data_IF_542817444111
#
_entry.id   IF_542817444111
#
_cell.length_a   1.000
_cell.length_b   1.000
_cell.length_c   1.000
_cell.angle_alpha   90.00
_cell.angle_beta   90.00
_cell.angle_gamma   90.00
#
_symmetry.space_group_name_H-M   'P 1'
#
loop_
_entity.id
_entity.type
_entity.pdbx_description
1 polymer ?
#
# COMPACT_ATOMS: atom_id res chain seq x y z
N UNK A 1 -23.53 61.61 8.64
CA UNK A 1 -22.11 61.07 8.79
C UNK A 1 -21.65 60.42 8.17
N UNK A 2 -21.61 60.59 7.30
CA UNK A 2 -20.35 61.38 6.03
C UNK A 2 -18.79 61.91 7.04
N UNK A 3 -17.82 61.04 6.19
CA UNK A 3 -16.48 61.59 5.73
C UNK A 3 -15.40 60.18 5.47
N UNK A 4 -15.43 59.64 4.04
CA UNK A 4 -14.78 60.15 3.17
C UNK A 4 -13.23 60.75 3.45
N UNK A 5 -12.34 60.24 2.80
CA UNK A 5 -10.85 60.77 2.30
C UNK A 5 -9.90 59.64 1.63
N UNK A 6 -9.11 60.23 0.74
CA UNK A 6 -9.01 59.31 -0.57
C UNK A 6 -7.77 58.55 -0.95
N UNK A 7 -7.96 57.98 -2.31
CA UNK A 7 -6.54 57.37 -3.10
C UNK A 7 -5.68 58.15 -3.24
N UNK A 8 -4.60 57.80 -3.37
CA UNK A 8 -3.26 58.52 -4.04
C UNK A 8 -2.56 57.42 -5.31
N UNK A 9 -2.30 57.89 -6.67
CA UNK A 9 -2.01 57.79 -7.90
C UNK A 9 -0.76 57.64 -8.27
N UNK A 10 -0.13 56.39 -8.55
CA UNK A 10 0.67 56.37 -9.67
C UNK A 10 1.87 57.29 -10.02
N UNK A 11 2.85 57.18 -10.77
CA UNK A 11 3.47 57.30 -12.16
C UNK A 11 4.23 56.11 -12.66
N UNK A 12 3.71 55.68 -14.02
CA UNK A 12 4.36 54.74 -15.38
C UNK A 12 6.16 55.48 -15.70
N UNK A 13 6.67 54.81 -15.88
CA UNK A 13 7.91 55.23 -16.68
C UNK A 13 7.81 54.57 -17.69
N UNK A 14 7.96 55.23 -19.06
CA UNK A 14 8.06 54.30 -20.23
C UNK A 14 9.04 55.34 -20.87
N UNK A 15 9.95 54.49 -21.33
CA UNK A 15 11.07 55.01 -22.49
C UNK A 15 11.38 54.20 -23.50
N UNK A 16 10.72 54.24 -24.99
CA UNK A 16 11.70 55.00 -26.03
C UNK A 16 12.71 54.30 -26.54
N UNK A 17 12.60 53.55 -27.72
CA UNK A 17 12.68 53.87 -28.79
C UNK A 17 13.93 54.51 -29.50
N UNK A 18 14.15 53.87 -30.93
CA UNK A 18 15.30 54.55 -31.56
C UNK A 18 16.53 53.78 -31.78
N UNK A 19 16.93 53.29 -32.94
CA UNK A 19 16.98 53.79 -34.06
C UNK A 19 17.58 52.77 -35.14
N UNK A 20 17.93 52.70 -36.33
CA UNK A 20 18.17 52.52 -37.69
C UNK A 20 19.53 51.16 -37.56
N UNK A 21 20.27 50.73 -39.03
CA UNK A 21 20.06 51.51 -40.09
C UNK A 21 20.00 49.95 -41.21
N UNK A 22 19.39 50.43 -42.51
CA UNK A 22 19.39 49.88 -43.33
C UNK A 22 21.21 50.12 -44.06
N UNK A 23 21.47 49.10 -44.91
CA UNK A 23 22.39 49.65 -45.96
C UNK A 23 23.14 48.32 -46.39
N UNK A 24 22.87 47.77 -48.04
CA UNK A 24 22.95 48.03 -49.03
C UNK A 24 22.82 46.77 -49.88
N UNK A 25 22.15 47.24 -51.28
CA UNK A 25 22.45 45.67 -52.20
C UNK A 25 24.09 45.84 -52.92
N UNK A 26 24.41 45.07 -52.96
CA UNK A 26 25.63 44.55 -54.27
C UNK A 26 25.09 43.42 -55.20
N UNK A 27 25.04 43.71 -56.22
CA UNK A 27 24.58 42.78 -57.09
C UNK A 27 25.66 42.04 -57.59
N UNK A 28 26.54 41.04 -57.97
CA UNK A 28 27.76 40.55 -58.44
C UNK A 28 27.01 38.70 -58.89
N UNK A 29 26.88 38.92 -60.07
CA UNK A 29 26.57 37.60 -60.29
C UNK A 29 27.63 36.68 -60.91
N UNK A 30 28.13 35.79 -60.26
CA UNK A 30 29.16 34.58 -61.15
C UNK A 30 28.25 33.43 -60.93
N UNK A 31 28.06 32.60 -62.40
CA UNK A 31 27.73 31.33 -62.12
C UNK A 31 28.34 30.21 -61.61
N UNK A 32 27.82 29.21 -61.45
CA UNK A 32 28.32 27.85 -61.73
C UNK A 32 28.79 27.35 -60.44
N UNK A 33 28.27 26.87 -59.53
CA UNK A 33 28.40 25.29 -59.22
C UNK A 33 27.61 25.07 -58.05
N UNK A 34 26.19 24.54 -58.61
CA UNK A 34 25.31 24.01 -57.23
C UNK A 34 25.71 22.68 -56.93
N UNK A 35 26.57 22.63 -56.12
CA UNK A 35 27.10 21.75 -54.83
C UNK A 35 25.21 21.52 -53.71
N UNK A 36 24.90 20.74 -54.60
CA UNK A 36 23.64 20.22 -53.34
C UNK A 36 24.46 19.79 -52.35
N UNK A 37 24.98 20.12 -51.37
CA UNK A 37 24.91 20.36 -50.41
C UNK A 37 23.37 19.44 -49.25
N UNK A 38 23.28 17.93 -50.33
CA UNK A 38 22.84 16.80 -49.37
C UNK A 38 22.76 17.40 -48.23
N UNK A 39 22.55 17.72 -46.87
CA UNK A 39 22.03 17.50 -45.26
C UNK A 39 21.86 16.25 -45.27
N UNK A 40 22.51 15.47 -45.30
CA UNK A 40 22.49 13.92 -45.26
C UNK A 40 22.00 14.15 -43.14
N UNK A 41 20.81 13.88 -43.35
CA UNK A 41 20.37 14.10 -41.79
C UNK A 41 20.74 12.90 -41.44
N UNK A 42 21.64 12.74 -40.60
CA UNK A 42 22.20 11.99 -39.51
C UNK A 42 21.01 11.58 -38.80
N UNK A 43 19.90 10.73 -39.10
CA UNK A 43 19.37 9.80 -38.28
C UNK A 43 20.15 9.31 -37.63
N UNK A 44 19.87 9.54 -36.01
CA UNK A 44 20.28 8.68 -35.08
C UNK A 44 19.55 7.12 -35.22
N UNK A 45 20.67 6.46 -35.77
CA UNK A 45 20.71 5.28 -36.09
C UNK A 45 20.60 4.45 -34.13
N UNK A 46 19.33 4.53 -34.09
CA UNK A 46 19.22 3.43 -32.53
C UNK A 46 19.89 2.21 -33.00
N UNK A 47 20.56 1.98 -32.53
CA UNK A 47 21.41 0.86 -32.41
C UNK A 47 20.44 -0.22 -31.84
N UNK A 48 19.29 -0.40 -31.86
CA UNK A 48 18.43 -1.22 -31.27
C UNK A 48 17.95 -2.52 -32.99
N UNK A 49 18.81 -3.27 -32.48
CA UNK A 49 18.29 -4.18 -33.57
C UNK A 49 16.46 -5.01 -32.29
N UNK A 50 16.11 -5.66 -33.55
CA UNK A 50 14.48 -6.66 -33.19
C UNK A 50 15.22 -7.54 -32.10
N UNK A 51 14.51 -7.56 -31.15
CA UNK A 51 14.96 -9.02 -29.90
C UNK A 51 14.20 -10.27 -30.52
N UNK A 52 15.19 -11.69 -30.93
CA UNK A 52 14.30 -13.09 -31.05
C UNK A 52 12.96 -12.90 -30.78
N UNK A 53 12.91 -12.64 -29.46
CA UNK A 53 11.57 -13.19 -29.14
C UNK A 53 11.22 -11.87 -27.85
N UNK A 54 9.70 -11.87 -27.53
CA UNK A 54 8.88 -10.79 -27.21
C UNK A 54 9.88 -11.37 -25.74
N UNK A 55 10.34 -11.88 -25.05
CA UNK A 55 10.13 -12.39 -23.48
C UNK A 55 11.76 -12.71 -23.01
N UNK A 56 12.28 -12.05 -21.58
CA UNK A 56 13.66 -12.63 -21.47
C UNK A 56 13.44 -13.33 -20.07
N UNK A 57 13.86 -14.47 -19.80
CA UNK A 57 13.41 -15.13 -18.66
C UNK A 57 14.91 -14.91 -17.73
N UNK A 58 15.33 -14.48 -16.75
CA UNK A 58 16.40 -13.99 -16.30
C UNK A 58 17.08 -15.43 -15.49
N UNK A 59 18.20 -15.78 -15.57
CA UNK A 59 18.87 -17.13 -15.14
C UNK A 59 19.82 -16.37 -14.04
N UNK A 60 20.12 -15.30 -13.89
CA UNK A 60 21.08 -14.78 -12.87
C UNK A 60 20.26 -12.74 -12.84
N UNK A 61 21.35 -12.99 -11.45
CA UNK A 61 20.62 -11.49 -10.89
C UNK A 61 22.02 -10.81 -11.27
N UNK A 62 21.80 -10.18 -12.06
CA UNK A 62 22.65 -9.15 -13.24
C UNK A 62 22.03 -7.64 -13.36
N UNK A 63 23.08 -7.02 -13.14
CA UNK A 63 22.84 -5.49 -13.11
C UNK A 63 22.17 -4.70 -14.05
N UNK A 64 20.98 -4.07 -14.01
CA UNK A 64 20.13 -3.22 -14.73
C UNK A 64 20.54 -2.27 -15.17
N UNK A 65 21.62 -1.50 -15.86
CA UNK A 65 22.32 -0.62 -15.95
C UNK A 65 21.03 0.72 -17.18
N UNK A 66 21.27 1.92 -16.76
CA UNK A 66 21.07 2.93 -17.77
C UNK A 66 21.83 2.53 -19.12
N UNK A 67 23.01 2.42 -19.22
CA UNK A 67 23.75 2.44 -20.63
C UNK A 67 25.36 1.45 -20.10
N UNK A 68 25.07 0.76 -21.62
CA UNK A 68 26.26 -0.05 -21.36
C UNK A 68 27.50 0.26 -21.47
N UNK A 69 27.81 1.60 -21.82
CA UNK A 69 29.13 2.00 -21.77
C UNK A 69 29.27 3.05 -20.52
N UNK A 70 28.47 3.94 -20.10
CA UNK A 70 28.74 4.59 -18.93
C UNK A 70 28.19 3.79 -17.39
N UNK A 71 28.18 2.48 -17.36
CA UNK A 71 27.67 1.79 -16.31
C UNK A 71 27.24 2.10 -15.17
N UNK A 72 26.19 3.24 -15.24
CA UNK A 72 24.80 3.59 -14.26
C UNK A 72 24.20 2.87 -13.75
N UNK A 73 23.41 2.27 -12.94
CA UNK A 73 22.56 1.56 -12.60
C UNK A 73 21.39 2.12 -11.02
N UNK A 74 21.00 2.84 -11.06
CA UNK A 74 20.35 3.79 -10.64
C UNK A 74 19.42 3.10 -10.13
N UNK A 75 19.42 3.32 -8.64
CA UNK A 75 18.55 2.32 -7.95
C UNK A 75 18.84 0.91 -7.42
N UNK A 76 20.41 0.47 -8.44
CA UNK A 76 21.05 -0.83 -7.60
C UNK A 76 20.42 -2.08 -8.48
N UNK A 77 19.58 -2.01 -9.34
CA UNK A 77 18.22 -2.83 -9.94
C UNK A 77 19.24 -3.83 -10.48
N UNK A 78 18.62 -5.33 -9.91
CA UNK A 78 19.25 -6.66 -10.46
C UNK A 78 17.85 -7.36 -10.89
N UNK A 79 18.40 -8.22 -11.93
CA UNK A 79 17.34 -9.00 -12.01
C UNK A 79 17.00 -10.08 -11.04
N UNK A 80 15.77 -10.56 -11.00
CA UNK A 80 15.35 -11.58 -10.52
C UNK A 80 15.53 -12.82 -10.85
N UNK A 81 16.47 -13.75 -10.52
CA UNK A 81 16.16 -15.28 -11.09
C UNK A 81 14.90 -15.91 -11.36
N UNK A 82 14.81 -15.98 -12.48
CA UNK A 82 13.67 -16.86 -12.83
C UNK A 82 12.15 -16.25 -13.48
N UNK A 83 13.06 -14.48 -13.07
CA UNK A 83 11.65 -13.94 -13.96
C UNK A 83 11.19 -13.41 -14.85
N UNK A 84 10.76 -13.43 -15.44
CA UNK A 84 10.03 -13.00 -17.04
C UNK A 84 10.10 -11.14 -17.31
N UNK A 85 11.03 -10.75 -18.46
CA UNK A 85 10.64 -9.42 -18.45
C UNK A 85 10.21 -8.85 -20.34
N UNK A 86 9.72 -8.07 -20.22
CA UNK A 86 8.79 -7.78 -21.66
C UNK A 86 11.26 -7.53 -22.41
N UNK A 87 11.17 -7.79 -23.74
CA UNK A 87 12.46 -7.56 -23.99
C UNK A 87 12.09 -6.54 -25.38
N UNK A 88 12.58 -5.51 -25.41
CA UNK A 88 12.44 -4.03 -26.39
C UNK A 88 13.20 -4.11 -27.28
N UNK A 89 14.51 -4.87 -27.49
CA UNK A 89 15.51 -5.05 -28.40
C UNK A 89 17.01 -5.61 -28.00
N UNK A 90 17.77 -5.57 -28.75
CA UNK A 90 19.15 -6.02 -28.65
C UNK A 90 20.18 -4.84 -29.29
N UNK A 91 21.38 -4.61 -28.51
CA UNK A 91 22.45 -3.31 -29.02
C UNK A 91 23.03 -3.42 -29.89
N UNK A 92 22.97 -4.84 -30.91
CA UNK A 92 23.23 -5.12 -32.15
C UNK A 92 23.08 -6.24 -32.74
N UNK A 93 22.94 -6.95 -33.72
CA UNK A 93 22.41 -8.10 -34.89
C UNK A 93 23.78 -8.98 -34.02
N UNK A 94 23.50 -9.95 -33.12
CA UNK A 94 24.34 -11.15 -32.13
C UNK A 94 24.88 -10.01 -30.92
N UNK A 95 24.42 -9.11 -31.08
CA UNK A 95 25.01 -8.03 -29.33
C UNK A 95 25.16 -8.86 -27.72
N UNK A 96 25.53 -8.32 -27.05
CA UNK A 96 25.89 -9.19 -25.73
C UNK A 96 25.21 -8.30 -24.71
N UNK A 97 24.69 -7.22 -25.53
CA UNK A 97 23.02 -7.17 -24.22
C UNK A 97 21.68 -6.63 -24.80
N UNK A 98 20.50 -7.10 -23.95
CA UNK A 98 19.38 -7.04 -24.35
C UNK A 98 18.51 -5.49 -23.58
N UNK A 99 17.74 -5.18 -24.13
CA UNK A 99 17.26 -3.72 -23.13
C UNK A 99 15.83 -4.52 -23.31
N UNK A 100 15.68 -4.22 -21.54
CA UNK A 100 14.30 -5.03 -20.99
C UNK A 100 13.73 -3.61 -20.62
N UNK A 101 12.50 -4.00 -20.31
CA UNK A 101 11.51 -3.23 -19.32
C UNK A 101 10.94 -3.75 -18.17
N UNK A 102 11.27 -2.94 -17.56
CA UNK A 102 11.52 -3.39 -15.58
C UNK A 102 10.65 -2.49 -14.86
N UNK A 103 9.65 -2.67 -14.39
CA UNK A 103 8.57 -1.47 -14.59
C UNK A 103 9.09 -0.94 -13.20
N UNK A 104 9.80 -1.39 -12.12
CA UNK A 104 10.24 -0.95 -11.11
C UNK A 104 11.21 0.03 -11.15
N UNK A 105 12.07 0.49 -12.10
CA UNK A 105 13.18 0.60 -12.24
C UNK A 105 13.07 2.08 -12.87
N UNK A 106 13.81 3.00 -12.29
CA UNK A 106 13.79 4.76 -12.99
C UNK A 106 15.04 5.18 -13.29
N UNK A 107 15.22 5.23 -14.95
CA UNK A 107 14.09 4.85 -15.75
C UNK A 107 14.14 3.50 -16.17
N UNK A 108 12.65 3.01 -16.64
CA UNK A 108 12.40 1.31 -16.55
C UNK A 108 12.70 1.10 -17.54
N UNK A 109 13.31 1.25 -18.74
CA UNK A 109 14.46 0.78 -19.70
C UNK A 109 15.50 0.49 -19.19
N UNK A 110 15.90 -0.95 -19.61
CA UNK A 110 17.47 -1.07 -18.39
C UNK A 110 17.84 -2.24 -19.20
N UNK A 111 19.61 -1.79 -19.29
CA UNK A 111 20.22 -2.88 -20.52
C UNK A 111 20.99 -3.84 -19.26
N UNK A 112 21.14 -5.54 -19.88
CA UNK A 112 21.56 -6.36 -19.33
C UNK A 112 22.25 -7.02 -20.45
N UNK A 113 23.32 -7.99 -19.89
CA UNK A 113 24.02 -8.98 -20.49
C UNK A 113 23.03 -9.97 -21.23
N UNK A 114 23.55 -10.30 -22.04
CA UNK A 114 22.65 -11.52 -22.64
C UNK A 114 22.67 -12.98 -21.95
N UNK A 115 23.93 -13.10 -20.99
CA UNK A 115 24.44 -14.17 -20.76
C UNK A 115 23.84 -14.74 -18.92
N UNK A 116 22.75 -13.42 -18.74
CA UNK A 116 21.98 -13.23 -17.47
C UNK A 116 20.40 -13.47 -17.90
N UNK A 117 20.65 -14.48 -19.22
CA UNK A 117 19.28 -15.32 -18.72
C UNK A 117 19.24 -16.17 -20.35
N UNK A 118 17.69 -16.47 -20.90
CA UNK A 118 17.50 -16.79 -21.92
C UNK A 118 15.99 -16.76 -22.44
N UNK A 119 16.07 -16.71 -23.94
CA UNK A 119 14.69 -15.59 -24.74
C UNK A 119 13.31 -16.58 -24.45
N UNK A 120 12.19 -16.28 -24.66
CA UNK A 120 11.27 -17.47 -24.27
C UNK A 120 10.08 -16.24 -25.54
N UNK A 121 9.62 -17.33 -26.03
CA UNK A 121 8.43 -17.14 -26.92
C UNK A 121 6.94 -16.72 -26.52
N UNK A 122 6.99 -17.57 -25.35
CA UNK A 122 5.49 -16.68 -24.51
C UNK A 122 5.58 -16.03 -23.44
N UNK A 123 4.73 -15.41 -22.97
CA UNK A 123 4.89 -14.58 -21.51
C UNK A 123 4.23 -16.04 -20.46
N UNK A 124 5.57 -16.59 -19.53
CA UNK A 124 5.36 -17.72 -18.72
C UNK A 124 4.54 -16.45 -17.82
N UNK A 125 3.75 -17.00 -16.93
CA UNK A 125 3.33 -16.49 -15.24
C UNK A 125 4.48 -15.92 -14.71
N UNK A 126 4.36 -14.73 -14.67
CA UNK A 126 5.71 -14.05 -14.18
C UNK A 126 5.44 -14.27 -12.71
N UNK A 127 6.05 -15.26 -12.12
CA UNK A 127 6.52 -15.94 -10.80
C UNK A 127 8.19 -14.82 -10.55
N UNK A 128 7.97 -13.72 -10.55
CA UNK A 128 9.09 -12.90 -9.85
C UNK A 128 9.19 -13.97 -8.11
N UNK A 129 10.81 -14.31 -7.72
CA UNK A 129 11.28 -14.82 -6.76
C UNK A 129 10.49 -13.37 -5.66
N UNK A 130 9.67 -13.27 -4.96
CA UNK A 130 9.76 -13.44 -3.67
C UNK A 130 11.15 -13.48 -2.85
N UNK A 131 11.61 -12.38 -2.09
CA UNK A 131 13.11 -12.76 -1.03
C UNK A 131 12.04 -14.24 -0.14
N UNK A 132 13.06 -14.71 -0.29
CA UNK A 132 12.59 -16.58 0.34
C UNK A 132 11.98 -16.04 1.73
N UNK A 133 10.40 -17.20 1.07
CA UNK A 133 9.94 -17.05 2.38
C UNK A 133 10.62 -18.35 3.03
N UNK A 134 10.76 -18.04 4.46
CA UNK A 134 10.83 -19.00 5.51
C UNK A 134 9.44 -19.88 4.97
N UNK A 135 9.61 -21.05 5.13
CA UNK A 135 8.94 -21.80 4.49
C UNK A 135 7.31 -21.82 4.52
N UNK A 136 6.56 -21.10 3.89
CA UNK A 136 5.34 -21.01 3.69
C UNK A 136 4.71 -21.83 3.89
N UNK A 137 4.33 -22.05 5.22
CA UNK A 137 2.87 -22.47 5.37
C UNK A 137 2.01 -22.12 4.40
N UNK A 138 1.77 -23.13 3.52
CA UNK A 138 0.50 -22.64 2.45
C UNK A 138 -0.66 -22.77 3.33
N UNK A 139 -1.41 -22.01 3.40
CA UNK A 139 -2.75 -21.76 3.89
C UNK A 139 -3.55 -23.39 3.05
N UNK A 140 -3.60 -24.38 3.74
CA UNK A 140 -4.31 -25.76 3.40
C UNK A 140 -5.89 -24.80 3.97
N UNK A 141 -6.32 -24.52 2.75
CA UNK A 141 -7.62 -24.46 2.86
C UNK A 141 -8.42 -25.60 2.78
N UNK A 142 -8.96 -26.57 3.63
CA UNK A 142 -9.69 -27.77 4.31
C UNK A 142 -9.75 -28.57 2.97
N UNK A 143 -9.52 -29.39 2.16
CA UNK A 143 -10.92 -29.85 1.51
C UNK A 143 -12.25 -29.73 2.13
N UNK A 144 -13.01 -29.36 0.48
CA UNK A 144 -14.52 -29.68 1.10
C UNK A 144 -14.87 -30.71 1.41
N UNK A 145 -15.52 -31.04 2.83
CA UNK A 145 -15.69 -32.09 3.69
C UNK A 145 -14.67 -32.67 4.81
N UNK A 146 -14.90 -32.45 6.00
CA UNK A 146 -15.89 -31.82 6.45
C UNK A 146 -15.98 -31.26 7.78
N UNK A 147 -16.33 -30.05 7.36
CA UNK A 147 -16.67 -28.59 8.80
C UNK A 147 -16.86 -29.69 9.74
N UNK A 148 -17.24 -29.15 10.66
CA UNK A 148 -17.57 -29.68 12.05
C UNK A 148 -18.33 -29.06 12.75
N UNK A 149 -19.66 -29.10 13.41
CA UNK A 149 -20.01 -28.10 14.62
C UNK A 149 -19.34 -28.39 15.83
N UNK A 150 -18.83 -27.24 16.01
CA UNK A 150 -17.71 -27.42 16.93
C UNK A 150 -18.36 -25.88 18.46
N UNK A 151 -17.90 -26.81 19.30
CA UNK A 151 -17.40 -25.73 20.51
C UNK A 151 -16.57 -24.21 19.76
N UNK A 152 -16.97 -23.04 20.00
CA UNK A 152 -16.14 -21.67 19.79
C UNK A 152 -14.61 -22.24 20.27
N UNK A 153 -13.88 -22.36 18.65
CA UNK A 153 -12.38 -22.02 19.10
C UNK A 153 -12.19 -21.34 19.98
N UNK A 154 -11.19 -21.21 20.87
CA UNK A 154 -10.34 -20.11 22.12
C UNK A 154 -9.00 -20.02 20.67
N UNK A 155 -8.96 -19.84 19.79
CA UNK A 155 -8.12 -18.64 18.84
C UNK A 155 -8.52 -18.33 17.61
N UNK A 156 -8.08 -17.24 17.77
CA UNK A 156 -8.43 -16.56 15.74
C UNK A 156 -8.12 -16.83 14.81
N UNK A 157 -7.17 -17.96 14.38
CA UNK A 157 -6.42 -18.84 13.25
C UNK A 157 -6.20 -20.46 13.78
N UNK A 158 -6.97 -20.44 12.90
CA UNK A 158 -6.39 -22.59 12.88
C UNK A 158 -6.10 -22.87 11.38
N UNK A 159 -6.28 -24.09 11.23
CA UNK A 159 -6.53 -24.97 10.21
C UNK A 159 -7.82 -25.60 10.01
N UNK A 160 -8.42 -26.06 11.07
CA UNK A 160 -9.86 -26.61 11.11
C UNK A 160 -10.77 -25.70 10.74
N UNK A 161 -11.70 -26.51 10.12
CA UNK A 161 -12.78 -25.57 9.88
C UNK A 161 -13.92 -26.03 10.97
N UNK A 162 -14.14 -25.52 11.88
CA UNK A 162 -15.22 -25.30 12.82
C UNK A 162 -16.36 -24.54 12.81
N UNK A 163 -17.67 -24.98 12.50
CA UNK A 163 -18.92 -24.61 12.33
C UNK A 163 -19.32 -23.84 13.33
N UNK A 164 -19.25 -22.71 13.87
CA UNK A 164 -20.04 -22.08 14.83
C UNK A 164 -21.38 -21.13 14.39
N UNK A 165 -22.49 -20.73 14.97
CA UNK A 165 -24.02 -20.45 14.90
C UNK A 165 -23.31 -18.54 14.94
N UNK A 166 -23.32 -17.84 14.10
CA UNK A 166 -23.03 -16.41 13.38
C UNK A 166 -24.20 -15.60 13.67
N UNK A 167 -24.13 -14.05 13.71
CA UNK A 167 -25.49 -13.25 14.03
C UNK A 167 -25.96 -12.78 12.44
N UNK A 168 -25.00 -12.81 11.58
CA UNK A 168 -25.32 -12.33 10.14
C UNK A 168 -25.70 -13.03 9.15
N UNK A 169 -25.57 -14.79 9.03
CA UNK A 169 -26.43 -15.51 8.07
C UNK A 169 -26.74 -16.04 9.00
N UNK A 170 -27.59 -17.45 8.54
CA UNK A 170 -28.98 -18.40 9.10
C UNK A 170 -27.97 -19.79 9.38
N UNK A 171 -26.99 -20.00 8.16
CA UNK A 171 -25.80 -21.09 7.99
C UNK A 171 -24.59 -20.68 9.07
N UNK A 172 -24.35 -21.96 10.25
CA UNK A 172 -23.19 -22.11 11.01
C UNK A 172 -21.85 -21.55 9.57
N UNK A 173 -20.50 -20.68 10.31
CA UNK A 173 -19.98 -20.60 9.74
C UNK A 173 -18.66 -20.73 10.55
N UNK A 174 -17.63 -20.72 9.72
CA UNK A 174 -16.19 -20.82 9.90
C UNK A 174 -15.32 -19.77 10.91
N UNK A 175 -15.19 -19.53 12.12
CA UNK A 175 -14.97 -18.12 12.92
C UNK A 175 -13.37 -18.35 13.14
N UNK A 176 -12.52 -19.04 12.67
CA UNK A 176 -11.19 -19.05 12.83
C UNK A 176 -10.65 -19.27 11.75
N UNK A 177 -10.21 -18.61 10.83
CA UNK A 177 -10.09 -18.72 9.19
C UNK A 177 -8.37 -18.63 9.18
N UNK A 178 -7.71 -19.97 8.21
CA UNK A 178 -6.23 -20.00 8.50
C UNK A 178 -5.60 -18.68 8.99
N UNK A 179 -4.60 -18.91 9.01
CA UNK A 179 -3.71 -17.78 9.47
C UNK A 179 -3.23 -16.68 8.55
N UNK A 180 -2.97 -15.24 8.44
CA UNK A 180 -2.86 -14.63 7.41
C UNK A 180 -1.23 -14.71 7.04
N UNK A 181 -0.80 -14.41 5.94
CA UNK A 181 0.39 -14.23 5.47
C UNK A 181 0.92 -12.94 5.50
N UNK A 182 1.77 -12.25 6.50
CA UNK A 182 2.10 -11.02 6.81
C UNK A 182 3.14 -10.84 6.15
N UNK A 183 3.01 -9.73 5.66
CA UNK A 183 4.02 -8.65 4.57
C UNK A 183 5.48 -8.58 5.61
N UNK A 184 6.37 -7.97 4.95
CA UNK A 184 7.69 -7.21 5.40
C UNK A 184 6.94 -5.90 5.86
N UNK A 185 5.90 -5.33 5.55
CA UNK A 185 5.06 -4.16 6.55
C UNK A 185 4.49 -4.45 7.71
N UNK A 186 3.63 -5.61 7.09
CA UNK A 186 2.90 -5.95 8.29
C UNK A 186 3.81 -6.38 9.67
N UNK A 187 4.78 -7.28 9.51
CA UNK A 187 5.24 -7.74 10.87
C UNK A 187 6.03 -5.96 10.96
N UNK A 188 6.32 -5.29 10.57
CA UNK A 188 6.91 -3.77 11.40
C UNK A 188 5.87 -3.19 12.05
N UNK A 189 5.06 -3.43 11.65
CA UNK A 189 3.33 -2.62 12.04
C UNK A 189 2.63 -3.22 13.53
N UNK A 190 3.59 -4.72 13.68
CA UNK A 190 3.40 -5.79 14.70
C UNK A 190 4.24 -5.39 15.57
N UNK A 191 5.39 -5.35 15.41
CA UNK A 191 6.79 -4.75 16.03
C UNK A 191 6.90 -2.86 16.75
N UNK A 192 6.42 -2.44 16.07
CA UNK A 192 5.63 -1.16 16.77
C UNK A 192 4.89 -1.17 17.82
N UNK A 193 4.07 -2.13 17.35
CA UNK A 193 2.77 -2.39 18.49
C UNK A 193 3.68 -2.89 19.69
N UNK A 194 4.36 -3.28 19.48
CA UNK A 194 5.12 -4.22 20.82
C UNK A 194 5.12 -5.43 21.19
N UNK A 195 5.87 -6.18 22.28
CA UNK A 195 5.37 -7.11 22.83
C UNK A 195 3.99 -6.90 23.75
N UNK A 196 3.48 -6.33 24.07
CA UNK A 196 2.32 -5.99 25.47
C UNK A 196 1.10 -5.31 24.71
N UNK A 197 0.19 -5.91 25.33
CA UNK A 197 -1.48 -5.40 24.47
C UNK A 197 -1.11 -3.54 25.20
N UNK A 198 -1.48 -2.62 24.32
CA UNK A 198 -1.90 -1.14 24.86
C UNK A 198 -0.42 -0.48 25.36
N UNK A 199 0.54 -1.06 24.32
CA UNK A 199 2.10 -0.52 24.31
C UNK A 199 1.66 0.49 23.82
N UNK A 200 2.40 2.00 24.06
CA UNK A 200 2.78 3.02 23.20
C UNK A 200 3.10 3.22 22.30
N UNK A 201 2.67 3.41 20.95
CA UNK A 201 3.48 3.79 19.71
C UNK A 201 4.08 5.36 19.45
N UNK A 202 4.87 6.09 19.20
CA UNK A 202 5.21 7.37 19.01
C UNK A 202 5.23 7.69 17.69
N UNK A 203 5.05 8.59 17.21
CA UNK A 203 4.96 9.58 16.22
C UNK A 203 5.87 9.21 15.58
N UNK A 204 7.08 9.25 16.05
CA UNK A 204 8.61 9.42 15.52
C UNK A 204 8.74 7.96 15.04
N UNK A 205 8.54 6.77 15.90
CA UNK A 205 8.63 5.94 15.21
C UNK A 205 7.81 5.40 14.35
N UNK A 206 6.88 5.78 13.87
CA UNK A 206 5.77 5.98 12.75
C UNK A 206 6.54 6.84 11.65
N UNK A 207 6.87 8.08 11.75
CA UNK A 207 7.52 8.53 10.93
C UNK A 207 8.79 8.19 9.84
N UNK A 208 9.50 7.43 10.89
CA UNK A 208 10.59 6.48 10.23
C UNK A 208 10.24 5.25 9.69
N UNK A 209 9.62 4.35 10.26
CA UNK A 209 8.80 3.57 9.32
C UNK A 209 7.94 4.06 8.10
N UNK A 210 7.65 5.00 8.13
CA UNK A 210 6.99 5.95 6.76
C UNK A 210 8.59 5.97 5.42
N UNK A 211 9.91 6.46 6.59
CA UNK A 211 11.13 6.75 5.48
C UNK A 211 11.50 5.26 4.94
N UNK A 212 11.71 4.09 5.98
CA UNK A 212 11.96 2.79 6.00
C UNK A 212 11.11 1.99 4.69
N UNK A 213 10.28 2.76 4.77
CA UNK A 213 9.04 1.54 3.27
C UNK A 213 8.19 2.87 2.67
N UNK A 214 9.67 3.54 2.02
CA UNK A 214 9.56 4.97 0.94
C UNK A 214 8.30 4.70 -0.39
N UNK A 215 7.97 2.99 -0.62
CA UNK A 215 7.28 2.68 -1.21
C UNK A 215 5.69 2.55 -0.92
N UNK A 216 5.56 2.28 0.12
CA UNK A 216 3.98 2.56 0.77
C UNK A 216 4.14 3.94 1.04
N UNK A 217 4.98 4.55 1.63
CA UNK A 217 4.49 5.72 1.82
C UNK A 217 4.21 6.59 0.65
N UNK A 218 4.47 6.56 -0.93
CA UNK A 218 3.95 6.62 -2.14
C UNK A 218 3.35 6.59 -2.38
N UNK A 219 2.92 5.35 -2.66
CA UNK A 219 1.69 4.96 -2.96
C UNK A 219 0.19 5.58 -1.92
N UNK A 220 0.70 5.65 -0.66
CA UNK A 220 -0.21 6.50 0.45
C UNK A 220 0.07 7.85 -0.18
N UNK A 221 0.43 8.74 -0.81
CA UNK A 221 0.84 9.82 -1.43
C UNK A 221 0.28 10.12 -2.36
N UNK A 222 0.36 9.35 -3.34
CA UNK A 222 -0.11 9.07 -4.86
C UNK A 222 -1.69 9.38 -4.68
N UNK A 223 -2.76 8.16 -3.89
CA UNK A 223 -3.77 7.89 -3.50
C UNK A 223 -4.34 9.03 -3.08
N UNK A 224 -3.97 9.58 -2.17
CA UNK A 224 -4.64 11.25 -1.54
C UNK A 224 -4.29 12.73 -2.25
N UNK A 225 -3.39 12.02 -3.33
CA UNK A 225 -3.56 13.66 -4.25
C UNK A 225 -2.29 14.23 -4.51
N UNK A 226 -1.37 13.70 -3.52
CA UNK A 226 -0.06 14.03 -3.51
C UNK A 226 0.58 14.82 -2.29
N UNK A 227 -0.79 15.28 -1.55
CA UNK A 227 -0.70 16.05 -0.28
C UNK A 227 -1.94 15.55 0.48
N UNK A 228 -1.71 16.21 2.42
CA UNK A 228 -3.31 15.83 3.12
C UNK A 228 -3.13 17.41 3.06
N UNK A 229 -2.45 18.09 3.02
CA UNK A 229 -3.01 19.81 3.46
C UNK A 229 -1.97 20.31 2.14
N UNK A 230 -2.92 21.48 1.76
CA UNK A 230 -2.34 21.89 0.28
C UNK A 230 -1.05 22.78 0.54
N UNK A 231 -0.27 22.75 -0.82
CA UNK A 231 0.89 22.92 -0.77
C UNK A 231 1.84 22.53 -0.20
N UNK A 232 1.88 21.51 0.53
CA UNK A 232 2.37 20.54 1.36
C UNK A 232 2.86 19.00 0.36
N UNK A 233 3.72 19.61 -0.33
CA UNK A 233 3.97 17.72 -1.19
C UNK A 233 5.18 17.65 -1.10
N UNK A 234 6.01 17.60 -0.21
CA UNK A 234 7.29 17.17 -0.04
C UNK A 234 7.35 16.38 1.12
N UNK A 235 7.85 14.99 0.52
CA UNK A 235 8.04 13.89 1.47
C UNK A 235 8.50 13.88 3.01
N UNK A 236 8.97 14.83 3.10
CA UNK A 236 9.65 15.26 4.69
C UNK A 236 7.38 16.06 5.58
N UNK A 237 6.94 16.43 4.28
CA UNK A 237 5.86 17.24 4.61
C UNK A 237 4.70 16.64 4.82
N UNK A 238 4.33 15.47 4.25
CA UNK A 238 3.94 14.28 3.91
C UNK A 238 3.77 13.26 4.78
N UNK A 239 5.15 12.85 5.70
CA UNK A 239 5.57 12.17 6.59
C UNK A 239 4.70 12.89 7.69
N UNK A 240 5.24 14.16 7.81
CA UNK A 240 4.55 14.66 9.19
C UNK A 240 3.23 14.89 8.91
N UNK A 241 2.65 15.32 8.01
CA UNK A 241 0.81 15.32 7.96
C UNK A 241 0.41 14.20 8.18
N UNK A 242 0.81 13.21 7.62
CA UNK A 242 0.33 11.65 7.95
C UNK A 242 0.16 11.35 9.00
N UNK A 243 1.47 11.35 9.89
CA UNK A 243 1.91 11.26 11.02
C UNK A 243 0.65 12.08 12.56
N UNK A 244 0.49 13.29 12.23
CA UNK A 244 -0.21 14.42 12.84
C UNK A 244 -1.89 13.50 11.88
N UNK A 245 -1.91 13.29 11.19
CA UNK A 245 -3.80 12.72 10.92
C UNK A 245 -3.49 11.59 11.71
N UNK A 246 -2.66 10.40 12.03
CA UNK A 246 -3.18 9.44 12.46
C UNK A 246 -2.77 9.07 14.47
N UNK A 247 -2.08 10.18 14.63
CA UNK A 247 -1.19 10.40 16.05
C UNK A 247 -1.83 11.10 17.16
N UNK A 248 -2.89 11.80 16.23
CA UNK A 248 -3.38 13.49 17.01
C UNK A 248 -4.60 12.62 18.00
N UNK A 249 -5.23 12.07 17.08
CA UNK A 249 -6.42 10.66 18.01
C UNK A 249 -6.23 9.38 17.73
N UNK A 250 -4.80 9.47 18.53
CA UNK A 250 -4.60 7.79 18.91
C UNK A 250 -4.55 6.91 17.89
N UNK A 251 -4.73 6.58 16.25
CA UNK A 251 -6.22 6.18 15.32
C UNK A 251 -4.77 4.97 15.09
N UNK A 252 -3.59 5.25 15.18
CA UNK A 252 -2.41 4.18 14.82
C UNK A 252 -2.57 3.32 16.37
N UNK A 253 -2.32 3.60 17.02
CA UNK A 253 -2.49 2.80 18.16
C UNK A 253 -3.33 1.72 18.39
N UNK A 254 -4.71 2.54 18.17
CA UNK A 254 -5.86 1.96 18.45
C UNK A 254 -6.48 0.61 17.17
N UNK A 255 -6.09 1.46 15.78
CA UNK A 255 -6.64 0.33 14.48
C UNK A 255 -5.76 -0.93 14.96
N UNK A 256 -4.11 -0.43 15.31
CA UNK A 256 -2.96 -1.76 14.87
C UNK A 256 -2.70 -2.44 16.10
N UNK A 257 -2.82 -1.54 17.14
CA UNK A 257 -2.35 -2.39 18.28
C UNK A 257 -3.16 -2.88 19.28
N UNK A 258 -4.24 -1.77 19.61
CA UNK A 258 -5.04 -2.42 20.60
C UNK A 258 -5.06 -1.14 21.57
N UNK A 259 -6.01 -0.59 22.30
CA UNK A 259 -5.73 -0.05 23.50
C UNK A 259 -6.78 -0.82 24.56
N UNK A 260 -6.20 0.23 25.78
CA UNK A 260 -7.15 0.09 26.91
C UNK A 260 -7.93 0.91 27.25
N UNK A 261 -9.32 1.13 27.28
CA UNK A 261 -10.42 2.18 27.02
C UNK A 261 -11.28 2.14 25.86
N UNK A 262 -11.83 0.95 25.32
CA UNK A 262 -12.62 0.87 24.82
C UNK A 262 -14.59 1.01 24.66
N UNK A 263 -14.90 2.63 25.02
CA UNK A 263 -16.20 2.76 25.36
C UNK A 263 -16.03 3.05 26.54
N UNK A 264 -16.28 4.23 26.79
CA UNK A 264 -16.60 5.14 28.29
C UNK A 264 -17.27 4.83 29.35
N UNK A 265 -18.27 3.30 29.23
CA UNK A 265 -18.82 2.68 29.86
C UNK A 265 -18.02 1.55 30.83
N UNK A 266 -16.85 1.22 30.74
CA UNK A 266 -15.73 0.71 31.75
C UNK A 266 -14.04 0.42 31.26
N UNK A 267 -13.45 0.85 32.75
CA UNK A 267 -12.21 0.71 32.85
C UNK A 267 -11.57 -1.02 32.67
N UNK A 268 -12.24 -1.40 31.52
CA UNK A 268 -11.62 -2.74 31.10
C UNK A 268 -12.28 -3.47 30.02
N UNK A 269 -12.13 -2.29 29.06
CA UNK A 269 -12.54 -2.56 27.60
C UNK A 269 -11.52 -2.63 26.53
N UNK A 270 -11.22 -3.54 26.01
CA UNK A 270 -10.48 -3.86 24.42
C UNK A 270 -11.41 -2.78 23.46
N UNK A 271 -10.42 -1.56 23.59
CA UNK A 271 -10.55 -0.59 22.20
C UNK A 271 -9.35 -0.36 20.85
N UNK A 272 -10.31 -0.06 20.02
CA UNK A 272 -9.48 -0.47 18.45
C UNK A 272 -9.13 -2.30 18.55
N UNK A 273 -7.93 -2.39 17.99
CA UNK A 273 -7.81 -3.40 17.66
C UNK A 273 -8.76 -4.28 16.47
N UNK A 274 -8.28 -3.87 15.37
CA UNK A 274 -8.66 -4.24 13.92
C UNK A 274 -7.93 -4.65 12.49
N UNK A 275 -6.75 -4.81 13.28
CA UNK A 275 -5.70 -5.64 12.15
C UNK A 275 -5.32 -6.94 12.23
N UNK A 276 -5.48 -8.06 10.76
CA UNK A 276 -5.65 -9.14 11.36
C UNK A 276 -4.25 -9.69 12.15
N UNK A 277 -2.79 -8.92 11.34
CA UNK A 277 -1.42 -9.01 12.13
C UNK A 277 -1.30 -9.13 13.74
N UNK A 278 -2.48 -8.06 14.45
CA UNK A 278 -2.07 -8.14 15.30
C UNK A 278 -2.83 -9.37 16.47
N UNK A 279 -4.01 -9.41 15.60
CA UNK A 279 -4.47 -11.11 15.99
C UNK A 279 -3.32 -12.41 16.36
N UNK A 280 -2.80 -12.19 15.15
CA UNK A 280 -2.11 -13.51 15.14
C UNK A 280 -0.64 -13.16 16.03
N UNK A 281 0.13 -11.93 16.05
CA UNK A 281 0.56 -11.80 17.16
C UNK A 281 0.45 -12.27 18.51
N UNK A 282 -0.62 -11.62 19.14
CA UNK A 282 -1.09 -12.28 20.47
C UNK A 282 -1.60 -13.19 20.81
N UNK A 283 -1.92 -14.14 19.60
CA UNK A 283 -2.57 -15.89 19.67
C UNK A 283 -1.08 -16.54 19.81
N UNK A 284 0.10 -16.11 18.87
CA UNK A 284 0.92 -16.69 19.22
C UNK A 284 1.70 -16.78 20.32
N UNK A 285 1.82 -15.61 21.02
CA UNK A 285 2.33 -15.18 22.21
C UNK A 285 1.43 -16.28 23.62
N UNK A 286 -0.06 -16.98 23.10
CA UNK A 286 -1.02 -16.98 24.27
C UNK A 286 -1.42 -15.41 24.50
N UNK A 287 -1.59 -14.85 24.72
CA UNK A 287 -1.88 -13.25 25.02
C UNK A 287 -3.38 -13.06 24.67
N UNK A 288 -4.06 -13.62 23.67
CA UNK A 288 -5.27 -13.35 23.30
C UNK A 288 -6.24 -14.62 22.83
N UNK A 289 -7.40 -14.65 22.90
CA UNK A 289 -8.63 -15.60 22.91
C UNK A 289 -9.86 -15.06 22.70
N UNK A 290 -10.29 -16.36 21.41
CA UNK A 290 -11.81 -15.83 21.37
C UNK A 290 -12.71 -15.98 22.55
N UNK A 291 -14.07 -15.48 23.20
CA UNK A 291 -14.31 -15.69 24.02
C UNK A 291 -15.85 -15.60 23.76
N UNK A 292 -16.91 -16.66 23.84
CA UNK A 292 -18.28 -17.05 24.20
C UNK A 292 -18.93 -15.67 25.33
N UNK A 293 -18.48 -15.15 25.82
CA UNK A 293 -19.19 -14.58 26.67
C UNK A 293 -18.27 -13.75 27.36
N UNK A 294 -18.65 -12.63 27.96
CA UNK A 294 -17.45 -11.69 28.75
C UNK A 294 -17.83 -11.46 30.22
N UNK A 295 -16.93 -10.85 30.87
CA UNK A 295 -16.70 -10.75 32.54
C UNK A 295 -18.31 -10.02 33.10
N UNK A 296 -18.98 -9.47 31.88
CA UNK A 296 -20.34 -9.10 32.54
C UNK A 296 -21.34 -9.52 32.10
N UNK A 297 -21.56 -10.94 31.69
CA UNK A 297 -22.69 -11.66 31.84
C UNK A 297 -23.16 -11.52 30.05
N UNK A 298 -22.11 -10.68 29.05
CA UNK A 298 -22.79 -10.02 27.75
C UNK A 298 -22.11 -11.39 26.88
N UNK A 299 -22.95 -11.75 25.73
CA UNK A 299 -22.96 -12.48 25.42
C UNK A 299 -22.06 -11.90 23.75
N UNK A 300 -20.75 -12.43 23.37
CA UNK A 300 -20.17 -12.08 22.07
C UNK A 300 -21.01 -12.24 21.11
N UNK A 301 -20.61 -11.04 20.02
CA UNK A 301 -20.91 -10.99 19.14
C UNK A 301 -20.27 -11.82 17.69
N UNK A 302 -20.61 -12.79 16.98
CA UNK A 302 -20.30 -13.14 15.74
C UNK A 302 -20.62 -13.08 14.52
N UNK A 303 -19.69 -12.38 13.64
CA UNK A 303 -20.40 -12.07 12.22
C UNK A 303 -19.40 -12.59 11.79
N UNK A 304 -19.46 -12.78 10.48
CA UNK A 304 -18.40 -13.62 9.65
C UNK A 304 -19.04 -13.20 8.19
N UNK A 305 -18.13 -12.48 7.36
CA UNK A 305 -18.21 -12.50 5.61
C UNK A 305 -16.95 -13.43 4.95
N UNK A 306 -16.90 -14.93 5.22
CA UNK A 306 -16.28 -15.65 4.93
C UNK A 306 -14.76 -15.24 3.93
N UNK A 307 -13.83 -15.43 4.43
CA UNK A 307 -12.87 -14.89 3.42
C UNK A 307 -12.65 -13.69 3.20
N UNK A 308 -13.20 -13.04 4.26
CA UNK A 308 -13.43 -10.92 4.16
C UNK A 308 -13.26 -10.60 5.46
N UNK A 309 -14.56 -10.87 6.14
CA UNK A 309 -14.43 -9.98 7.52
C UNK A 309 -14.81 -11.34 8.51
N UNK A 310 -14.14 -11.09 10.12
CA UNK A 310 -14.26 -12.26 10.84
C UNK A 310 -14.19 -10.97 12.34
N UNK A 311 -15.83 -11.12 13.10
CA UNK A 311 -16.30 -10.49 14.37
C UNK A 311 -16.20 -10.89 15.31
N UNK A 312 -15.87 -11.52 16.81
CA UNK A 312 -16.15 -12.40 17.39
C UNK A 312 -15.99 -11.39 18.95
N UNK A 313 -16.30 -12.58 19.84
CA UNK A 313 -15.69 -11.63 21.22
C UNK A 313 -14.36 -12.42 21.30
N UNK A 314 -13.40 -11.29 22.32
CA UNK A 314 -11.76 -10.91 22.45
C UNK A 314 -11.91 -11.04 24.20
N UNK A 315 -10.69 -11.44 24.43
CA UNK A 315 -10.35 -11.61 25.54
C UNK A 315 -8.58 -11.16 25.47
N UNK A 316 -7.94 -10.57 26.08
CA UNK A 316 -6.84 -10.60 26.20
C UNK A 316 -5.99 -10.46 27.65
N UNK A 317 -4.86 -11.03 27.63
CA UNK A 317 -4.22 -11.25 29.21
C UNK A 317 -2.70 -9.99 28.83
N UNK A 318 -3.33 -9.31 30.29
CA UNK A 318 -2.22 -7.69 30.58
C UNK A 318 -0.82 -8.57 31.04
N UNK A 319 0.23 -8.00 31.42
CA UNK A 319 1.32 -8.68 32.15
C UNK A 319 0.96 -8.61 33.25
N UNK A 320 0.51 -8.09 33.73
CA UNK A 320 0.11 -7.91 35.76
C UNK A 320 -1.04 -9.57 35.91
N UNK A 321 -1.33 -9.70 34.86
CA UNK A 321 -2.10 -10.92 35.12
C UNK A 321 -3.67 -10.73 34.91
N UNK A 322 -3.93 -9.41 34.98
CA UNK A 322 -5.81 -8.96 34.67
C UNK A 322 -5.60 -9.14 33.30
N UNK A 323 -6.96 -9.11 32.83
CA UNK A 323 -7.69 -9.64 31.56
C UNK A 323 -8.98 -8.77 30.98
N UNK A 324 -8.63 -8.36 29.76
CA UNK A 324 -9.79 -7.30 29.55
C UNK A 324 -10.56 -8.17 28.13
N UNK A 325 -11.61 -7.95 28.20
CA UNK A 325 -12.82 -8.62 26.93
C UNK A 325 -13.25 -7.56 26.44
N UNK A 326 -13.68 -7.30 24.96
CA UNK A 326 -15.01 -7.20 25.07
C UNK A 326 -15.82 -8.07 24.02
N UNK A 327 -17.03 -7.83 23.87
CA UNK A 327 -18.30 -8.64 23.48
C UNK A 327 -17.92 -8.49 21.82
N UNK A 328 -17.58 -7.48 21.01
CA UNK A 328 -17.58 -7.48 19.56
C UNK A 328 -16.17 -6.81 19.17
N UNK A 329 -15.20 -7.61 18.64
CA UNK A 329 -14.30 -6.89 17.84
C UNK A 329 -13.80 -7.86 16.43
N UNK A 330 -13.07 -7.59 15.53
CA UNK A 330 -12.68 -7.96 14.69
C UNK A 330 -11.84 -7.22 13.31
N UNK A 331 -11.49 -7.89 12.66
CA UNK A 331 -10.95 -7.40 11.97
C UNK A 331 -11.16 -7.86 9.90
N UNK A 332 -10.67 -7.28 8.70
CA UNK A 332 -10.48 -7.51 7.28
C UNK A 332 -9.42 -8.53 7.44
N UNK A 333 -10.34 -9.65 7.10
CA UNK A 333 -8.76 -10.61 6.98
C UNK A 333 -8.05 -10.46 5.74
N UNK A 334 -8.63 -9.65 4.25
CA UNK A 334 -8.38 -9.38 3.67
C UNK A 334 -7.23 -7.77 3.58
N UNK A 335 -7.34 -7.01 4.86
CA UNK A 335 -6.77 -5.82 4.83
C UNK A 335 -5.20 -6.09 5.86
N UNK A 336 -4.09 -5.79 5.42
CA UNK A 336 -3.02 -5.82 5.68
C UNK A 336 -2.84 -4.38 6.43
N UNK A 337 -1.64 -4.02 6.75
CA UNK A 337 -1.32 -2.87 7.42
C UNK A 337 -1.41 -1.82 6.58
N UNK A 338 -1.06 -2.18 5.12
CA UNK A 338 -0.92 -0.81 4.17
C UNK A 338 -2.05 -0.42 3.67
N UNK A 339 -3.03 -1.80 3.37
CA UNK A 339 -4.50 -0.88 2.90
C UNK A 339 -5.38 -0.56 4.04
N UNK A 340 -5.22 -0.58 5.30
CA UNK A 340 -5.60 -0.33 6.76
C UNK A 340 -5.64 1.24 6.62
N UNK A 341 -3.89 1.69 6.45
CA UNK A 341 -3.59 2.91 5.90
C UNK A 341 -3.89 3.85 5.17
N UNK A 342 -4.04 3.12 3.70
CA UNK A 342 -4.37 3.29 2.57
C UNK A 342 -5.76 3.91 2.70
N UNK A 343 -6.81 3.55 2.75
CA UNK A 343 -8.24 3.42 2.24
C UNK A 343 -8.31 4.56 4.57
N UNK A 344 -8.13 4.36 5.68
CA UNK A 344 -8.17 5.01 6.16
C UNK A 344 -7.79 6.35 6.30
N UNK A 345 -6.87 7.05 5.11
CA UNK A 345 -6.34 8.44 4.54
C UNK A 345 -6.96 8.50 4.06
N UNK A 346 -7.38 7.87 2.59
CA UNK A 346 -7.95 8.15 1.81
C UNK A 346 -9.48 8.53 2.32
N UNK A 347 -10.39 7.98 3.34
CA UNK A 347 -11.18 8.58 3.89
C UNK A 347 -11.33 9.91 4.80
N UNK A 348 -10.00 10.00 5.43
CA UNK A 348 -9.52 11.55 6.32
C UNK A 348 -8.95 12.76 4.97
N UNK A 349 -9.13 11.98 4.15
CA UNK A 349 -8.46 13.13 2.79
C UNK A 349 -9.70 13.76 2.43
N UNK A 350 -10.70 13.07 1.97
CA UNK A 350 -12.47 13.13 1.32
C UNK A 350 -13.24 13.53 2.26
N UNK A 351 -13.67 13.11 3.57
CA UNK A 351 -14.27 13.52 4.36
C UNK A 351 -14.10 14.13 5.50
N UNK A 352 -14.89 15.45 5.99
CA UNK A 352 -14.87 16.12 6.99
C UNK A 352 -15.96 15.12 7.99
N UNK A 353 -16.56 14.62 7.93
CA UNK A 353 -17.65 13.75 9.04
C UNK A 353 -16.75 12.99 10.08
N UNK A 354 -17.64 12.97 11.00
CA UNK A 354 -17.30 12.34 12.22
C UNK A 354 -17.51 10.70 12.25
N UNK A 355 -18.25 10.78 11.27
CA UNK A 355 -18.23 9.22 11.06
C UNK A 355 -18.77 9.03 9.40
N UNK A 356 -18.22 8.07 9.04
CA UNK A 356 -18.78 7.68 7.57
C UNK A 356 -18.14 6.32 7.60
N UNK A 357 -19.37 5.53 6.26
CA UNK A 357 -19.08 4.35 6.08
C UNK A 357 -18.09 4.83 4.67
N UNK A 358 -17.38 3.72 4.39
CA UNK A 358 -16.11 3.81 3.18
C UNK A 358 -16.34 2.41 2.24
N UNK A 359 -16.38 2.67 1.17
CA UNK A 359 -16.43 1.07 0.31
C UNK A 359 -14.60 0.52 -0.15
N UNK A 360 -14.47 -0.36 0.63
CA UNK A 360 -13.36 -1.14 0.46
C UNK A 360 -14.06 -1.88 -1.02
N UNK A 361 -12.62 -2.32 -2.07
CA UNK A 361 -12.46 -2.50 -3.55
C UNK A 361 -11.62 -3.80 -3.14
N UNK A 362 -12.13 -4.97 -2.87
CA UNK A 362 -10.41 -5.24 -2.98
C UNK A 362 -10.22 -6.42 -3.93
N UNK A 363 -9.08 -6.12 -4.59
CA UNK A 363 -8.41 -6.18 -5.27
C UNK A 363 -7.04 -7.68 -5.87
N UNK A 364 -7.21 -8.17 -3.98
CA UNK A 364 -5.98 -8.80 -4.27
C UNK A 364 -6.47 -9.90 -4.55
N UNK A 365 -5.00 -10.89 -4.92
CA UNK A 365 -5.37 -11.81 -5.84
C UNK A 365 -4.37 -13.40 -5.17
N UNK A 366 -5.33 -14.44 -4.69
CA UNK A 366 -5.03 -15.85 -4.30
C UNK A 366 -3.92 -15.36 -3.33
N UNK A 367 -4.52 -16.76 -1.65
CA UNK A 367 -5.04 -18.05 -2.17
C UNK A 367 -5.93 -17.92 -1.51
N UNK A 368 -7.06 -17.20 -1.58
CA UNK A 368 -8.31 -17.46 -1.35
C UNK A 368 -9.16 -17.30 -2.41
N UNK A 369 -10.33 -17.98 -2.45
CA UNK A 369 -11.14 -18.13 -3.40
C UNK A 369 -12.10 -16.66 -4.01
N UNK A 370 -11.76 -15.75 -3.33
CA UNK A 370 -13.12 -14.93 -2.86
C UNK A 370 -11.87 -13.16 -4.28
N UNK A 371 -12.27 -13.15 -5.58
CA UNK A 371 -11.87 -12.12 -6.24
C UNK A 371 -13.16 -11.17 -5.98
N UNK A 372 -12.42 -10.03 -5.88
CA UNK A 372 -13.12 -8.32 -6.46
C UNK A 372 -14.43 -8.59 -5.35
N UNK A 373 -14.37 -8.52 -3.81
CA UNK A 373 -15.38 -8.09 -2.87
C UNK A 373 -15.10 -6.86 -2.70
N UNK A 374 -16.28 -6.65 -2.85
CA UNK A 374 -16.90 -5.20 -2.35
C UNK A 374 -17.50 -5.32 -0.81
N UNK A 375 -17.04 -4.67 -0.02
CA UNK A 375 -17.12 -4.60 1.72
C UNK A 375 -17.13 -2.72 2.09
N UNK A 376 -18.37 -2.58 3.21
CA UNK A 376 -17.62 -1.40 3.86
C UNK A 376 -17.45 -1.28 4.91
N UNK A 377 -16.46 -0.20 5.12
CA UNK A 377 -16.14 -0.39 6.65
C UNK A 377 -16.14 1.35 6.76
N UNK A 378 -16.40 1.47 8.75
CA UNK A 378 -16.48 2.28 9.11
C UNK A 378 -15.28 3.10 9.50
N UNK A 379 -15.08 4.52 9.01
CA UNK A 379 -14.12 5.28 9.32
C UNK A 379 -14.46 6.41 10.45
N UNK A 380 -14.23 6.67 11.45
CA UNK A 380 -14.26 7.79 12.40
C UNK A 380 -12.93 8.43 12.59
N UNK A 381 -13.19 10.04 12.76
CA UNK A 381 -12.57 11.15 12.96
C UNK A 381 -12.66 11.53 13.92
N UNK A 382 -11.54 12.18 14.60
CA UNK A 382 -11.75 12.76 16.35
C UNK A 382 -10.92 14.28 16.17
N UNK A 383 -11.53 14.99 16.87
CA UNK A 383 -10.45 16.39 16.66
C UNK A 383 -9.40 16.62 15.91
N UNK A 384 -10.18 16.50 14.65
CA UNK A 384 -9.15 16.64 13.16
C UNK A 384 -8.59 15.92 12.71
N UNK A 385 -8.35 14.40 13.12
CA UNK A 385 -7.82 13.06 13.45
C UNK A 385 -8.33 11.46 12.86
N UNK A 386 -7.82 10.78 12.16
CA UNK A 386 -8.09 9.75 12.48
C UNK A 386 -7.90 8.61 13.86
N UNK A 387 -9.24 8.41 14.08
CA UNK A 387 -9.51 7.69 15.26
C UNK A 387 -9.57 5.75 15.42
N UNK A 388 -10.79 5.42 14.66
CA UNK A 388 -10.91 4.40 13.87
C UNK A 388 -11.26 4.06 12.41
N UNK A 389 -10.54 2.81 12.27
CA UNK A 389 -10.97 2.63 11.19
C UNK A 389 -11.27 0.42 10.89
N UNK A 390 -12.78 0.33 10.78
CA UNK A 390 -12.88 -0.98 10.54
C UNK A 390 -13.91 -1.28 9.92
N UNK A 391 -13.80 -2.68 9.19
CA UNK A 391 -14.89 -3.36 8.46
C UNK A 391 -16.12 -3.53 9.00
N UNK A 392 -16.98 -4.21 8.27
CA UNK A 392 -18.77 -4.12 9.02
C UNK A 392 -19.21 -5.14 8.31
N UNK A 393 -19.34 -6.37 8.69
CA UNK A 393 -20.46 -7.30 8.35
C UNK A 393 -21.79 -6.87 8.07
N UNK A 394 -22.37 -5.99 8.85
CA UNK A 394 -23.78 -5.47 8.54
C UNK A 394 -23.46 -3.98 8.89
N UNK A 395 -23.00 -3.50 7.16
CA UNK A 395 -22.46 -2.31 7.71
C UNK A 395 -24.57 -1.31 7.82
N UNK A 396 -23.78 -0.28 8.84
CA UNK A 396 -24.92 0.72 9.20
C UNK A 396 -24.39 2.21 9.55
N UNK A 397 -24.86 3.57 8.38
CA UNK A 397 -24.74 4.45 8.63
C UNK A 397 -24.59 5.10 7.34
N UNK A 398 -24.15 6.25 7.13
CA UNK A 398 -23.88 7.36 5.71
C UNK A 398 -22.77 6.84 5.46
N UNK A 399 -22.47 6.99 3.63
CA UNK A 399 -21.23 7.17 2.98
C UNK A 399 -20.21 7.89 3.59
N UNK A 400 -19.25 8.11 2.98
CA UNK A 400 -17.98 8.80 2.92
C UNK A 400 -18.33 9.87 1.83
#
# INVERSE_FOLDING_TARGET
>A
MLLNLPSLLLPQGQLRRSHRGRASLTLLTVTSLVCVVVVSGQSAVSAQTKAPQKFFKASRACEATRSIRRGGNPGNIKLQVDRIYSTLGLNRRNGSHVLLKIEEANPTRRWVPLNCGKFQSQAGESVAPAPRPDPILTPIVAPPGACKVEALPKVFFDRNCSLVPVSNVDQPQDIAPPAPVLSAFDRRVVELCGKQFDAPVSANQFEQLMRDYPDVRQRLQNEVGGSLRQGRTTSAQFIRDLSNAWFKADGFRHIFCGDKGGSASSNTGIGGLHFSGRYLDLQSRGLAEMIRETRRGKDAIEEVVPGVIYTFGVKVKLPNGQTLNHFIKGYGYTLNAQEILLYSTKAFKRSTAQACLITIRDITVAPFPVQGVTFKAKFVRKNGAIRTFYPMAKPKGKDC
#
